data_IF_002852556194
#
_entry.id   IF_002852556194
#
_cell.length_a   1.000
_cell.length_b   1.000
_cell.length_c   1.000
_cell.angle_alpha   90.00
_cell.angle_beta   90.00
_cell.angle_gamma   90.00
#
_symmetry.space_group_name_H-M   'P 1'
#
loop_
_entity.id
_entity.type
_entity.pdbx_description
1 polymer ?
#
# COMPACT_ATOMS: atom_id res chain seq x y z
N UNK A 1 10.00 -19.11 0.78
CA UNK A 1 10.92 -18.07 1.60
C UNK A 1 11.90 -17.47 0.99
N UNK A 2 11.67 -16.13 0.12
CA UNK A 2 12.83 -15.98 -0.35
C UNK A 2 14.01 -15.33 0.61
N UNK A 3 15.34 -16.48 1.01
CA UNK A 3 16.34 -16.09 1.65
C UNK A 3 16.18 -14.65 2.47
N UNK A 4 16.36 -14.88 3.61
CA UNK A 4 16.91 -13.54 4.78
C UNK A 4 15.62 -13.11 5.31
N UNK A 5 15.07 -13.98 5.79
CA UNK A 5 13.34 -13.64 6.58
C UNK A 5 14.14 -13.51 7.86
N UNK A 6 14.51 -12.25 8.41
CA UNK A 6 14.65 -12.32 9.94
C UNK A 6 13.69 -12.12 10.99
N UNK A 7 13.15 -12.84 12.24
CA UNK A 7 12.14 -11.93 12.57
C UNK A 7 12.22 -13.11 14.06
N UNK A 8 11.27 -12.53 14.98
CA UNK A 8 10.95 -13.37 16.38
C UNK A 8 9.84 -14.60 15.36
N UNK A 9 10.15 -15.77 16.13
CA UNK A 9 9.44 -16.74 15.60
C UNK A 9 7.94 -16.22 16.78
N UNK A 10 7.07 -16.43 16.43
CA UNK A 10 5.63 -16.24 17.30
C UNK A 10 5.37 -17.42 17.56
N UNK A 11 4.89 -18.77 16.63
CA UNK A 11 4.33 -19.48 16.58
C UNK A 11 4.44 -21.12 15.78
N UNK A 12 4.76 -22.03 16.13
CA UNK A 12 4.63 -22.85 15.37
C UNK A 12 3.94 -24.36 15.28
N UNK A 13 2.91 -24.52 14.18
CA UNK A 13 1.52 -24.95 13.80
C UNK A 13 1.85 -26.33 13.01
N UNK A 14 2.44 -27.46 13.65
CA UNK A 14 2.83 -28.52 13.01
C UNK A 14 1.40 -29.31 12.92
N UNK A 15 1.35 -29.81 11.35
CA UNK A 15 -0.04 -30.33 11.20
C UNK A 15 0.66 -31.83 10.58
N UNK A 16 -0.29 -32.60 10.75
CA UNK A 16 -0.24 -34.31 10.27
C UNK A 16 -1.19 -34.72 9.70
N UNK A 17 -0.87 -35.70 8.45
CA UNK A 17 -1.39 -36.21 7.69
C UNK A 17 -2.72 -37.03 8.64
N UNK A 18 -2.15 -37.54 9.78
CA UNK A 18 -2.43 -38.80 10.75
C UNK A 18 -1.70 -37.82 11.64
N UNK A 19 -2.60 -37.36 13.07
CA UNK A 19 -2.51 -36.61 13.98
C UNK A 19 -2.58 -38.02 15.09
N UNK A 20 -1.48 -38.57 15.68
CA UNK A 20 -1.80 -39.92 16.57
C UNK A 20 -2.37 -39.54 17.56
N UNK A 21 -2.25 -38.39 18.27
CA UNK A 21 -3.37 -37.48 19.24
C UNK A 21 -4.85 -36.68 18.68
N UNK A 22 -4.99 -36.28 17.77
CA UNK A 22 -6.14 -36.70 17.23
C UNK A 22 -7.13 -37.46 16.99
N UNK A 23 -8.19 -37.65 17.91
CA UNK A 23 -9.30 -38.80 17.35
C UNK A 23 -9.65 -38.39 15.89
N UNK A 24 -9.43 -39.19 14.80
CA UNK A 24 -10.37 -38.82 13.30
C UNK A 24 -11.55 -38.45 13.70
N UNK A 25 -12.26 -37.32 13.55
CA UNK A 25 -12.97 -37.21 13.69
C UNK A 25 -13.89 -38.00 12.35
N UNK A 26 -15.51 -38.81 13.32
CA UNK A 26 -15.90 -39.52 12.53
C UNK A 26 -16.96 -39.23 11.10
N UNK A 27 -17.35 -39.05 10.31
CA UNK A 27 -18.08 -38.73 9.66
C UNK A 27 -19.89 -37.89 10.37
N UNK A 28 -20.20 -38.54 11.09
CA UNK A 28 -20.81 -38.07 11.62
C UNK A 28 -20.78 -36.87 12.59
N UNK A 29 -19.55 -36.75 13.31
CA UNK A 29 -18.89 -35.96 13.97
C UNK A 29 -18.44 -34.70 13.13
N UNK A 30 -18.12 -34.61 12.04
CA UNK A 30 -17.91 -33.81 10.91
C UNK A 30 -19.56 -32.98 10.61
N UNK A 31 -20.35 -33.65 10.35
CA UNK A 31 -21.64 -33.23 9.86
C UNK A 31 -22.24 -32.59 11.55
N UNK A 32 -21.97 -32.91 12.61
CA UNK A 32 -22.30 -32.09 13.85
C UNK A 32 -21.76 -30.92 13.82
N UNK A 33 -20.07 -30.66 13.62
CA UNK A 33 -19.93 -29.34 13.97
C UNK A 33 -20.31 -28.51 12.97
N UNK A 34 -20.47 -29.22 11.68
CA UNK A 34 -20.98 -28.18 10.60
C UNK A 34 -22.51 -27.79 11.03
N UNK A 35 -23.50 -28.60 11.27
CA UNK A 35 -24.67 -27.88 11.96
C UNK A 35 -24.69 -27.02 12.85
N UNK A 36 -23.37 -27.35 14.16
CA UNK A 36 -23.32 -26.52 15.17
C UNK A 36 -22.60 -25.22 14.30
N UNK A 37 -21.82 -24.97 13.44
CA UNK A 37 -21.38 -24.02 13.02
C UNK A 37 -22.61 -23.22 12.39
N UNK A 38 -23.31 -23.72 11.40
CA UNK A 38 -24.60 -23.40 10.82
C UNK A 38 -25.76 -22.76 11.97
N UNK A 39 -25.69 -23.19 13.36
CA UNK A 39 -26.60 -22.56 14.30
C UNK A 39 -25.82 -21.90 15.01
N UNK A 40 -24.51 -21.48 15.26
CA UNK A 40 -23.81 -20.49 15.28
C UNK A 40 -24.45 -19.33 14.29
N UNK A 41 -24.01 -19.29 13.22
CA UNK A 41 -23.88 -18.44 12.02
C UNK A 41 -25.79 -18.30 12.53
N UNK A 42 -26.85 -18.91 12.23
CA UNK A 42 -27.76 -18.49 12.57
C UNK A 42 -28.50 -17.53 13.50
N UNK A 43 -28.04 -17.85 14.95
CA UNK A 43 -27.60 -17.08 16.17
C UNK A 43 -26.92 -15.81 16.02
N UNK A 44 -26.34 -15.67 15.14
CA UNK A 44 -25.11 -14.30 15.05
C UNK A 44 -26.37 -13.14 14.11
N UNK A 45 -26.38 -13.77 12.94
CA UNK A 45 -27.12 -13.47 12.17
C UNK A 45 -28.43 -12.61 12.44
N UNK A 46 -29.38 -14.09 13.08
CA UNK A 46 -30.37 -12.77 13.98
C UNK A 46 -30.37 -12.18 14.99
N UNK A 47 -28.80 -11.90 16.03
CA UNK A 47 -28.87 -10.85 16.68
C UNK A 47 -28.54 -9.40 15.88
N UNK A 48 -27.24 -9.29 14.96
CA UNK A 48 -27.35 -8.62 13.84
C UNK A 48 -28.84 -8.07 13.01
N UNK A 49 -29.62 -8.70 12.44
CA UNK A 49 -31.10 -8.47 12.39
C UNK A 49 -31.68 -7.70 13.36
N UNK A 50 -31.52 -7.95 14.45
CA UNK A 50 -32.01 -7.29 15.42
C UNK A 50 -31.48 -5.68 16.24
N UNK A 51 -30.31 -5.96 15.78
CA UNK A 51 -30.00 -4.59 16.29
C UNK A 51 -29.90 -3.70 14.76
N UNK A 52 -30.02 -4.63 13.47
CA UNK A 52 -30.22 -3.45 12.47
C UNK A 52 -31.91 -2.91 12.25
N UNK A 53 -32.85 -4.27 12.69
CA UNK A 53 -34.61 -3.31 13.27
C UNK A 53 -34.66 -2.62 14.24
N UNK A 54 -33.53 -2.19 15.00
CA UNK A 54 -33.62 -1.79 15.92
C UNK A 54 -33.49 -0.04 15.63
N UNK A 55 -32.01 0.17 15.44
CA UNK A 55 -31.95 1.27 14.31
C UNK A 55 -32.92 1.73 13.31
N UNK A 56 -33.32 0.84 12.46
CA UNK A 56 -34.49 1.41 11.80
C UNK A 56 -35.32 1.76 11.92
N UNK A 57 -35.69 0.77 13.30
CA UNK A 57 -37.19 1.93 13.94
C UNK A 57 -36.82 2.82 14.63
N UNK A 58 -36.12 3.35 15.01
CA UNK A 58 -35.89 5.08 15.41
C UNK A 58 -35.78 5.78 14.18
N UNK A 59 -35.76 5.15 13.19
CA UNK A 59 -35.87 6.04 11.70
C UNK A 59 -37.25 6.29 11.27
N UNK A 60 -37.46 5.26 11.41
CA UNK A 60 -38.89 4.52 10.25
C UNK A 60 -39.70 4.05 11.59
N UNK A 61 -39.99 4.12 12.03
CA UNK A 61 -41.39 3.54 13.39
C UNK A 61 -42.44 4.79 13.46
N UNK A 62 -43.54 3.98 13.13
CA UNK A 62 -45.01 5.13 13.16
C UNK A 62 -44.75 5.99 11.64
N UNK A 63 -43.58 6.20 10.91
CA UNK A 63 -44.02 6.96 9.42
C UNK A 63 -44.72 6.09 8.51
N UNK A 64 -45.50 6.43 7.78
CA UNK A 64 -46.17 6.26 6.53
C UNK A 64 -45.22 6.45 4.97
N UNK A 65 -44.60 5.61 4.63
CA UNK A 65 -44.00 5.51 3.45
C UNK A 65 -45.07 5.50 2.58
N UNK A 66 -45.21 6.16 1.30
CA UNK A 66 -45.77 6.76 0.03
C UNK A 66 -45.31 4.97 -1.01
N UNK A 67 -44.37 4.82 -0.71
CA UNK A 67 -43.24 4.13 -1.38
C UNK A 67 -43.45 2.96 -1.15
N UNK A 68 -43.64 1.58 -1.70
CA UNK A 68 -43.37 0.15 -1.67
C UNK A 68 -41.62 -0.07 -1.85
N UNK A 69 -41.26 -0.78 -0.43
CA UNK A 69 -40.09 -1.57 -0.64
C UNK A 69 -40.33 -3.09 -0.74
N UNK A 70 -39.81 -3.29 -2.23
CA UNK A 70 -39.81 -4.68 -2.64
C UNK A 70 -38.53 -5.37 -2.84
N UNK A 71 -38.19 -6.79 -2.84
CA UNK A 71 -37.10 -7.36 -3.36
C UNK A 71 -37.22 -8.34 -4.50
N UNK A 72 -36.78 -8.13 -5.12
CA UNK A 72 -36.56 -8.87 -6.45
C UNK A 72 -35.55 -10.25 -6.48
N UNK A 73 -36.15 -11.14 -6.41
CA UNK A 73 -35.40 -12.91 -6.58
C UNK A 73 -36.28 -13.94 -7.52
N UNK A 74 -35.33 -14.14 -8.32
CA UNK A 74 -35.53 -15.21 -9.71
C UNK A 74 -36.70 -14.85 -9.95
N UNK A 75 -36.83 -13.12 -10.49
CA UNK A 75 -37.93 -12.91 -11.47
C UNK A 75 -39.52 -12.60 -10.65
N UNK A 76 -39.47 -13.31 -9.22
CA UNK A 76 -40.60 -12.75 -8.48
C UNK A 76 -40.13 -11.42 -7.45
N UNK A 77 -41.31 -10.70 -7.84
CA UNK A 77 -40.95 -9.20 -6.84
C UNK A 77 -41.97 -10.02 -5.11
N UNK A 78 -40.67 -9.60 -4.23
CA UNK A 78 -42.04 -10.00 -2.92
C UNK A 78 -42.02 -8.65 -2.01
N UNK A 79 -43.11 -8.16 -1.70
CA UNK A 79 -43.07 -7.09 -1.46
C UNK A 79 -42.55 -6.87 0.21
N UNK A 80 -41.68 -6.00 0.55
CA UNK A 80 -41.15 -6.16 2.07
C UNK A 80 -42.39 -5.28 3.02
N UNK A 81 -42.39 -4.21 2.69
CA UNK A 81 -42.96 -2.98 3.38
C UNK A 81 -44.01 -2.75 2.14
N UNK A 82 -45.77 -2.38 2.37
CA UNK A 82 -46.63 -1.93 1.01
C UNK A 82 -46.85 -0.38 1.50
N UNK A 83 -47.01 0.44 0.47
CA UNK A 83 -46.64 1.52 0.39
C UNK A 83 -48.49 2.10 1.50
N UNK A 84 -48.29 3.57 1.97
CA UNK A 84 -48.81 3.97 2.76
C UNK A 84 -49.50 2.89 4.22
N UNK A 85 -49.18 1.73 4.39
CA UNK A 85 -48.95 1.30 5.45
C UNK A 85 -48.13 1.99 7.04
N UNK A 86 -48.48 1.84 8.20
CA UNK A 86 -47.95 2.29 9.11
C UNK A 86 -46.64 0.99 9.59
N UNK A 87 -45.16 1.29 9.68
CA UNK A 87 -44.64 0.39 9.59
C UNK A 87 -44.30 -0.06 10.89
N UNK A 88 -44.30 -1.90 10.68
CA UNK A 88 -44.43 -2.41 12.22
C UNK A 88 -42.91 -3.01 12.68
N UNK A 89 -42.44 -3.35 13.49
CA UNK A 89 -40.85 -4.26 13.71
C UNK A 89 -41.43 -5.21 13.26
N UNK A 90 -42.21 -5.94 12.73
CA UNK A 90 -41.92 -7.23 11.88
C UNK A 90 -41.85 -6.85 10.50
N UNK A 91 -41.91 -5.58 9.68
CA UNK A 91 -41.96 -5.25 8.41
C UNK A 91 -40.23 -5.09 8.55
N UNK A 92 -39.74 -4.28 9.11
CA UNK A 92 -38.27 -3.90 9.60
C UNK A 92 -37.62 -5.43 9.52
N UNK A 93 -37.84 -6.17 10.51
CA UNK A 93 -36.96 -7.14 10.55
C UNK A 93 -36.52 -8.10 9.05
N UNK A 94 -38.02 -8.08 8.86
CA UNK A 94 -37.70 -8.61 7.36
C UNK A 94 -37.01 -7.78 5.94
N UNK A 95 -37.05 -6.84 6.36
CA UNK A 95 -36.27 -5.90 5.33
C UNK A 95 -34.76 -5.55 5.56
N UNK A 96 -34.18 -5.98 7.36
CA UNK A 96 -33.29 -6.12 7.44
C UNK A 96 -32.52 -7.35 7.31
N UNK A 97 -33.22 -8.47 7.40
CA UNK A 97 -33.13 -9.76 6.79
C UNK A 97 -32.30 -9.76 5.05
N UNK A 98 -32.97 -8.98 4.29
CA UNK A 98 -32.50 -8.88 3.12
C UNK A 98 -31.64 -7.51 2.99
N UNK A 99 -30.79 -7.58 3.34
CA UNK A 99 -30.20 -6.24 3.70
C UNK A 99 -29.01 -5.73 2.23
N UNK A 100 -29.00 -6.79 1.12
CA UNK A 100 -27.85 -7.14 0.44
C UNK A 100 -28.80 -6.93 -0.93
N UNK A 101 -30.47 -6.98 -0.78
CA UNK A 101 -31.10 -7.34 -2.21
C UNK A 101 -32.25 -6.54 -1.88
N UNK A 102 -32.39 -4.87 -1.96
CA UNK A 102 -34.26 -4.58 -1.66
C UNK A 102 -33.56 -3.19 -2.70
N UNK A 103 -35.22 -2.90 -3.42
CA UNK A 103 -34.93 -1.76 -4.26
C UNK A 103 -36.04 -1.00 -2.93
N UNK A 104 -35.89 0.52 -2.88
CA UNK A 104 -36.28 1.59 -2.46
C UNK A 104 -36.20 2.46 -3.51
N UNK A 105 -37.62 3.21 -4.31
CA UNK A 105 -37.98 3.96 -4.63
C UNK A 105 -37.24 5.40 -3.65
N UNK A 106 -37.07 6.83 -4.86
CA UNK A 106 -36.60 8.09 -4.35
C UNK A 106 -37.71 8.31 -3.15
N UNK A 107 -37.39 8.80 -1.83
CA UNK A 107 -37.86 8.61 -0.68
C UNK A 107 -37.69 9.17 -0.28
N UNK A 108 -38.43 10.35 0.97
CA UNK A 108 -37.76 11.04 2.26
C UNK A 108 -36.70 10.02 2.72
N UNK A 109 -36.13 9.99 2.93
CA UNK A 109 -35.60 8.84 4.35
C UNK A 109 -34.79 8.18 3.36
N UNK A 110 -34.31 7.69 2.22
CA UNK A 110 -33.59 6.90 1.43
C UNK A 110 -32.39 6.51 1.75
N UNK A 111 -31.88 8.10 1.79
CA UNK A 111 -30.24 8.54 2.00
C UNK A 111 -29.44 8.05 3.77
N UNK A 112 -30.96 8.15 4.44
CA UNK A 112 -30.31 7.72 5.80
C UNK A 112 -30.48 6.23 6.04
N UNK A 113 -31.76 5.56 4.99
CA UNK A 113 -31.65 4.20 5.12
C UNK A 113 -30.43 3.68 4.47
N UNK A 114 -29.99 4.16 3.33
CA UNK A 114 -28.97 3.10 2.68
C UNK A 114 -27.68 3.15 3.25
N UNK A 115 -27.61 4.48 3.83
CA UNK A 115 -25.85 4.48 4.72
C UNK A 115 -25.97 3.93 5.72
N UNK A 116 -27.14 3.57 6.57
CA UNK A 116 -27.30 3.08 7.85
C UNK A 116 -27.24 1.39 7.34
N UNK A 117 -28.09 0.69 6.43
CA UNK A 117 -27.67 -0.52 5.91
C UNK A 117 -25.84 -0.47 5.24
N UNK A 118 -25.97 0.37 4.79
CA UNK A 118 -24.39 0.35 4.70
C UNK A 118 -22.99 0.39 5.07
N UNK A 119 -23.53 0.62 6.31
CA UNK A 119 -22.73 0.99 7.69
C UNK A 119 -22.93 -0.54 8.32
N UNK A 120 -23.88 -1.30 8.33
CA UNK A 120 -23.98 -2.98 9.10
C UNK A 120 -23.41 -3.65 7.68
N UNK A 121 -23.75 -3.65 6.37
CA UNK A 121 -23.55 -4.15 5.28
C UNK A 121 -21.99 -5.51 5.98
N UNK A 122 -20.95 -4.97 6.55
CA UNK A 122 -19.62 -5.47 6.30
C UNK A 122 -19.57 -6.47 7.41
N UNK A 123 -20.58 -6.06 8.59
CA UNK A 123 -20.59 -7.26 9.75
C UNK A 123 -21.93 -8.65 9.32
N UNK A 124 -22.11 -8.37 8.23
CA UNK A 124 -23.14 -9.43 7.89
C UNK A 124 -22.13 -10.51 7.00
N UNK A 125 -21.36 -9.71 5.87
CA UNK A 125 -20.08 -10.17 5.20
C UNK A 125 -19.55 -11.15 5.97
N UNK A 126 -18.77 -10.54 6.93
CA UNK A 126 -17.52 -11.26 8.00
C UNK A 126 -18.15 -12.47 8.65
N UNK A 127 -19.48 -12.38 8.96
CA UNK A 127 -19.81 -13.83 9.47
C UNK A 127 -20.11 -14.66 8.70
N UNK A 128 -20.87 -14.60 7.67
CA UNK A 128 -20.84 -15.40 6.08
C UNK A 128 -19.84 -16.12 5.94
N UNK A 129 -18.58 -15.42 5.80
CA UNK A 129 -17.36 -15.76 5.55
C UNK A 129 -16.64 -16.33 6.61
N UNK A 130 -16.91 -16.20 7.45
CA UNK A 130 -16.28 -17.06 8.86
C UNK A 130 -17.58 -18.15 8.71
N UNK A 131 -18.54 -18.43 8.27
CA UNK A 131 -19.05 -19.61 8.01
C UNK A 131 -18.73 -20.44 7.27
N UNK A 132 -18.56 -19.98 6.14
CA UNK A 132 -17.42 -20.54 4.73
C UNK A 132 -16.33 -21.25 5.22
N UNK A 133 -15.52 -20.23 5.53
CA UNK A 133 -14.33 -20.70 6.13
C UNK A 133 -14.27 -21.84 6.99
N UNK A 134 -15.27 -21.93 7.67
CA UNK A 134 -15.18 -23.18 8.95
C UNK A 134 -15.98 -24.60 8.11
N UNK A 135 -17.14 -24.21 7.14
CA UNK A 135 -17.14 -25.30 6.82
C UNK A 135 -16.22 -26.11 5.63
N UNK A 136 -15.61 -24.99 4.82
CA UNK A 136 -15.02 -25.35 4.02
C UNK A 136 -13.93 -26.74 4.48
N UNK A 137 -13.07 -26.04 5.62
CA UNK A 137 -11.85 -26.49 6.65
C UNK A 137 -12.39 -27.92 6.65
N UNK A 138 -14.22 -27.70 7.59
CA UNK A 138 -14.65 -28.71 8.10
C UNK A 138 -14.90 -30.06 6.79
N UNK A 139 -14.98 -29.93 5.15
CA UNK A 139 -15.27 -30.56 4.71
C UNK A 139 -14.46 -31.23 3.67
N UNK A 140 -13.11 -29.97 3.26
CA UNK A 140 -11.62 -30.64 3.19
C UNK A 140 -10.63 -31.29 4.38
N UNK A 141 -10.90 -31.28 5.35
CA UNK A 141 -10.40 -31.87 6.69
C UNK A 141 -9.44 -31.25 6.54
N UNK A 142 -8.65 -31.94 7.79
CA UNK A 142 -6.92 -31.93 8.08
C UNK A 142 -6.60 -33.05 7.12
N UNK A 143 -6.82 -32.81 5.51
CA UNK A 143 -5.97 -33.16 4.58
C UNK A 143 -4.90 -32.76 3.77
N UNK A 144 -3.68 -32.83 3.88
CA UNK A 144 -2.61 -32.60 3.20
C UNK A 144 -2.37 -33.00 1.97
N UNK A 145 -2.06 -32.80 0.63
CA UNK A 145 -1.69 -32.92 -0.15
C UNK A 145 -1.04 -34.20 -0.14
N UNK A 146 -1.84 -35.44 -1.26
CA UNK A 146 -1.05 -36.62 -1.04
C UNK A 146 0.71 -36.81 -1.73
N UNK A 147 1.11 -37.44 -0.61
CA UNK A 147 2.75 -37.27 -0.38
C UNK A 147 3.36 -36.43 0.45
N UNK A 148 2.79 -35.73 1.28
CA UNK A 148 3.25 -34.65 2.30
C UNK A 148 2.83 -35.84 3.72
N UNK A 149 3.68 -35.55 4.82
CA UNK A 149 3.80 -36.90 5.78
C UNK A 149 3.95 -35.65 6.68
N UNK A 150 3.65 -35.03 6.67
CA UNK A 150 4.23 -33.63 8.01
C UNK A 150 4.20 -32.37 7.37
N UNK A 151 3.46 -31.74 7.64
CA UNK A 151 3.52 -30.00 7.09
C UNK A 151 4.22 -28.93 8.64
N UNK A 152 4.75 -28.04 8.39
CA UNK A 152 5.04 -26.99 9.64
C UNK A 152 4.81 -25.76 8.99
N UNK A 153 4.42 -25.13 9.65
CA UNK A 153 4.15 -23.32 9.31
C UNK A 153 4.39 -22.85 10.58
N UNK A 154 5.56 -22.08 10.43
CA UNK A 154 6.45 -21.10 10.95
C UNK A 154 6.00 -19.86 11.01
N UNK A 155 5.28 -19.32 12.10
CA UNK A 155 4.59 -17.87 11.94
C UNK A 155 5.95 -16.46 12.32
N UNK A 156 6.00 -16.07 11.95
CA UNK A 156 7.59 -14.89 12.06
C UNK A 156 7.08 -13.71 12.15
N UNK A 157 7.33 -13.41 12.99
CA UNK A 157 6.67 -11.77 13.28
C UNK A 157 8.25 -10.36 12.84
N UNK A 158 7.98 -9.75 12.29
CA UNK A 158 9.40 -8.94 12.06
C UNK A 158 8.78 -7.27 12.17
N UNK A 159 9.73 -6.44 13.06
CA UNK A 159 8.90 -5.02 13.10
C UNK A 159 10.65 -4.22 12.19
N UNK A 160 9.53 -4.04 11.11
CA UNK A 160 9.94 -3.30 9.98
C UNK A 160 10.34 -1.51 10.64
N UNK A 161 11.41 -0.89 10.68
CA UNK A 161 11.34 0.67 11.15
C UNK A 161 11.97 1.31 9.53
N UNK A 162 11.45 2.59 9.68
CA UNK A 162 11.81 3.44 8.34
C UNK A 162 12.90 3.70 8.00
N UNK A 163 13.27 3.34 6.70
CA UNK A 163 14.12 3.34 6.39
C UNK A 163 14.92 4.65 5.34
N UNK A 164 15.93 5.00 4.79
CA UNK A 164 16.07 5.55 3.34
C UNK A 164 16.02 4.88 2.01
N UNK A 165 15.28 5.51 1.66
CA UNK A 165 14.59 4.84 0.18
C UNK A 165 13.04 4.10 0.23
N UNK A 166 12.46 3.82 1.63
CA UNK A 166 11.11 4.36 1.86
C UNK A 166 10.07 5.13 1.34
N UNK A 167 8.93 4.63 1.02
CA UNK A 167 8.33 5.61 0.23
C UNK A 167 6.99 5.83 0.78
N UNK A 168 6.93 7.26 1.06
CA UNK A 168 5.79 8.30 1.85
C UNK A 168 5.10 9.15 0.88
N UNK A 169 3.79 9.37 1.38
CA UNK A 169 2.60 10.13 0.22
C UNK A 169 1.70 11.10 1.47
N UNK A 170 1.89 12.02 0.83
CA UNK A 170 0.81 13.03 1.66
C UNK A 170 -0.55 12.28 1.23
N UNK A 171 -1.44 13.10 1.68
CA UNK A 171 -3.04 12.78 0.96
C UNK A 171 -3.70 13.83 -0.20
N UNK A 172 -2.71 14.77 -0.67
CA UNK A 172 -3.19 14.86 -2.12
C UNK A 172 -1.61 14.77 -2.98
N UNK A 173 -1.66 13.49 -3.39
CA UNK A 173 -1.29 12.92 -3.79
C UNK A 173 0.55 13.27 -4.14
N UNK A 174 0.86 13.83 -3.42
CA UNK A 174 2.27 14.33 -3.13
C UNK A 174 3.15 13.09 -2.45
N UNK A 175 4.03 12.11 -3.20
CA UNK A 175 4.41 10.68 -3.02
C UNK A 175 5.82 10.82 -3.33
N UNK A 176 6.71 10.35 -2.23
CA UNK A 176 8.02 10.81 -1.86
C UNK A 176 8.67 9.41 -1.71
N UNK A 177 10.71 9.74 -1.62
CA UNK A 177 11.37 8.80 -1.33
C UNK A 177 12.03 9.58 -0.30
N UNK A 178 12.07 8.70 1.06
CA UNK A 178 13.23 9.45 1.94
C UNK A 178 14.64 9.52 1.68
N UNK A 179 15.16 10.68 1.24
CA UNK A 179 16.43 10.61 0.51
C UNK A 179 17.28 10.83 1.74
N UNK A 180 17.31 11.32 3.38
CA UNK A 180 17.86 11.36 4.26
C UNK A 180 17.13 10.93 5.29
N UNK A 181 17.93 10.21 6.55
CA UNK A 181 17.23 10.69 8.30
C UNK A 181 18.79 11.26 8.92
N UNK A 182 18.26 13.02 9.25
CA UNK A 182 19.03 13.39 10.09
C UNK A 182 19.00 13.19 11.72
N UNK A 183 19.95 13.80 12.12
CA UNK A 183 19.86 13.55 13.50
C UNK A 183 18.95 15.33 13.90
N UNK A 184 18.06 15.83 14.86
CA UNK A 184 16.86 16.94 15.23
C UNK A 184 17.66 18.34 14.80
N UNK A 185 19.12 17.90 16.03
CA UNK A 185 19.76 19.15 15.87
C UNK A 185 19.89 19.73 14.60
N UNK A 186 20.71 19.01 13.76
CA UNK A 186 20.51 19.78 12.02
C UNK A 186 19.31 19.85 11.22
N UNK A 187 17.90 19.94 12.15
CA UNK A 187 17.24 20.20 11.33
C UNK A 187 16.85 21.40 11.44
N UNK A 188 15.78 22.03 10.44
CA UNK A 188 15.82 23.70 10.80
C UNK A 188 14.80 23.78 11.48
N UNK A 189 14.83 24.69 12.51
CA UNK A 189 14.11 25.03 14.00
C UNK A 189 13.28 26.61 14.06
N UNK A 190 11.90 26.55 14.87
CA UNK A 190 11.70 27.81 14.68
C UNK A 190 12.01 28.18 15.64
N UNK A 191 11.72 29.57 16.45
CA UNK A 191 12.41 30.84 16.95
C UNK A 191 12.08 30.11 18.61
N UNK A 192 11.09 28.88 18.77
CA UNK A 192 10.75 28.59 20.19
C UNK A 192 11.62 27.56 20.41
N UNK A 193 12.40 27.06 19.30
CA UNK A 193 14.03 26.18 19.35
C UNK A 193 12.95 24.74 19.11
N UNK A 194 11.47 24.65 18.59
CA UNK A 194 10.86 23.54 17.88
C UNK A 194 11.35 22.88 16.59
N UNK A 195 12.33 22.04 16.23
CA UNK A 195 13.23 21.30 15.19
C UNK A 195 11.28 20.98 14.32
N UNK A 196 11.97 21.43 13.15
CA UNK A 196 10.71 20.81 12.47
C UNK A 196 11.16 18.63 11.97
N UNK A 197 10.17 18.38 11.73
CA UNK A 197 10.41 16.53 11.29
C UNK A 197 10.43 16.27 9.92
N UNK A 198 9.87 17.12 9.11
CA UNK A 198 9.97 16.53 7.37
C UNK A 198 10.29 18.14 6.75
N UNK A 199 11.48 18.26 6.05
CA UNK A 199 11.49 19.16 5.15
C UNK A 199 10.80 18.35 3.92
N UNK A 200 10.23 19.42 2.91
CA UNK A 200 9.19 19.24 1.40
C UNK A 200 9.60 20.23 0.64
N UNK A 201 9.96 19.67 -0.56
CA UNK A 201 10.21 20.69 -1.52
C UNK A 201 8.77 21.14 -2.13
N UNK A 202 9.06 22.77 -2.30
CA UNK A 202 7.87 23.78 -2.33
C UNK A 202 7.79 23.60 -4.31
N UNK A 203 8.65 23.05 -5.08
CA UNK A 203 8.40 23.61 -6.57
C UNK A 203 7.48 22.01 -6.90
N UNK A 204 7.06 21.36 -6.13
CA UNK A 204 6.64 20.20 -6.63
C UNK A 204 4.71 21.08 -6.91
N UNK A 205 4.15 21.95 -6.01
CA UNK A 205 3.06 22.71 -5.50
C UNK A 205 2.53 22.81 -6.81
N UNK A 206 3.21 24.04 -7.15
CA UNK A 206 2.82 25.11 -8.63
C UNK A 206 2.48 23.64 -10.14
N UNK A 207 3.70 23.02 -10.37
CA UNK A 207 3.54 22.36 -11.07
C UNK A 207 2.46 21.16 -11.39
N UNK A 208 2.12 20.74 -9.95
CA UNK A 208 0.80 19.83 -10.05
C UNK A 208 -0.32 20.22 -9.61
N UNK A 209 -0.13 21.44 -9.44
CA UNK A 209 -1.33 22.29 -8.63
C UNK A 209 -2.36 21.69 -7.75
N UNK A 210 -1.68 21.14 -6.65
CA UNK A 210 -1.78 20.32 -5.76
C UNK A 210 -1.82 21.38 -4.18
N UNK A 211 -2.77 22.82 -4.46
CA UNK A 211 -2.56 23.56 -3.49
C UNK A 211 -3.56 23.28 -1.98
N UNK A 212 -3.89 21.86 -1.80
CA UNK A 212 -4.79 21.69 -0.84
C UNK A 212 -4.27 21.01 0.22
N UNK A 213 -2.51 20.60 -0.27
CA UNK A 213 -1.26 20.47 0.76
C UNK A 213 -1.28 21.59 1.75
N UNK A 214 -1.23 22.76 1.09
CA UNK A 214 -0.81 24.07 1.64
C UNK A 214 -2.12 24.37 2.71
N UNK A 215 -3.14 24.23 2.23
CA UNK A 215 -4.49 24.55 3.01
C UNK A 215 -4.52 24.01 4.46
N UNK A 216 -3.69 22.18 4.02
CA UNK A 216 -3.95 21.62 5.25
C UNK A 216 -2.88 21.65 5.82
N UNK A 217 -1.61 22.05 5.88
CA UNK A 217 -0.57 22.27 6.44
C UNK A 217 -0.62 23.42 7.60
N UNK A 218 -1.93 24.27 6.99
CA UNK A 218 -1.94 25.69 7.64
C UNK A 218 -3.10 25.18 8.82
N UNK A 219 -4.12 24.75 7.93
CA UNK A 219 -4.76 24.46 8.89
C UNK A 219 -4.44 23.26 10.51
N UNK A 220 -3.34 22.56 9.49
CA UNK A 220 -2.85 21.53 10.88
C UNK A 220 -2.39 21.98 11.84
N UNK A 221 -1.64 23.49 11.46
CA UNK A 221 -0.76 24.19 12.48
C UNK A 221 -1.79 24.79 13.15
N UNK A 222 -3.16 25.47 12.92
CA UNK A 222 -3.70 25.90 13.89
C UNK A 222 -4.18 25.16 14.29
N UNK A 223 -4.59 23.56 14.02
CA UNK A 223 -5.06 22.87 14.72
C UNK A 223 -4.89 22.45 16.08
N UNK A 224 -3.09 22.23 15.56
CA UNK A 224 -1.90 21.88 16.68
C UNK A 224 -2.16 22.56 17.86
N UNK A 225 -2.23 23.83 17.84
CA UNK A 225 -2.21 25.07 18.74
C UNK A 225 -3.02 24.97 19.66
N UNK A 226 -4.22 24.97 18.80
CA UNK A 226 -5.63 25.04 19.37
C UNK A 226 -6.02 23.66 20.53
N UNK A 227 -5.11 22.64 20.19
CA UNK A 227 -5.91 21.76 20.55
C UNK A 227 -7.08 20.69 19.94
N UNK A 228 -7.44 21.18 18.95
CA UNK A 228 -8.96 20.79 18.18
C UNK A 228 -8.18 19.43 16.88
N UNK A 229 -9.34 18.77 16.66
CA UNK A 229 -8.96 18.03 15.98
C UNK A 229 -9.86 18.31 14.22
N UNK A 230 -9.88 18.17 13.43
CA UNK A 230 -10.11 18.79 12.19
C UNK A 230 -10.20 17.45 11.29
N UNK A 231 -11.55 17.53 10.79
CA UNK A 231 -11.90 16.54 9.55
C UNK A 231 -12.82 17.20 8.29
N UNK A 232 -12.27 17.23 7.18
CA UNK A 232 -12.71 17.90 6.34
C UNK A 232 -13.30 16.97 5.02
N UNK A 233 -14.47 16.69 4.41
CA UNK A 233 -14.68 16.01 3.42
C UNK A 233 -13.72 16.25 1.82
N UNK A 234 -13.60 15.29 1.10
CA UNK A 234 -12.46 14.82 0.07
C UNK A 234 -12.27 16.20 -1.09
N UNK A 235 -14.06 17.16 -0.70
CA UNK A 235 -13.89 18.32 -1.67
C UNK A 235 -14.69 19.22 -1.53
N UNK A 236 -14.80 18.94 -0.27
CA UNK A 236 -15.58 20.27 0.53
C UNK A 236 -14.84 20.36 1.85
N UNK A 237 -13.58 21.20 1.62
CA UNK A 237 -12.76 21.68 2.52
C UNK A 237 -13.20 22.98 3.50
N UNK A 238 -12.52 23.36 4.58
CA UNK A 238 -12.65 24.70 4.98
C UNK A 238 -12.29 25.71 3.90
N UNK A 239 -12.96 27.19 4.09
CA UNK A 239 -13.12 27.95 3.25
C UNK A 239 -11.51 28.79 3.85
N UNK A 240 -10.88 29.90 3.03
CA UNK A 240 -9.15 29.86 3.59
C UNK A 240 -9.36 30.99 4.57
N UNK A 241 -10.70 31.87 4.60
CA UNK A 241 -10.82 32.92 5.08
C UNK A 241 -10.89 32.58 6.75
N UNK A 242 -11.90 31.30 7.28
CA UNK A 242 -11.80 30.12 8.06
C UNK A 242 -10.87 29.92 8.77
N UNK A 243 -9.32 29.62 7.80
CA UNK A 243 -8.30 29.11 8.37
C UNK A 243 -7.30 30.35 9.01
N UNK A 244 -7.48 31.38 8.00
CA UNK A 244 -6.29 32.99 8.64
C UNK A 244 -6.95 33.26 9.63
N UNK A 245 -8.23 33.02 10.07
CA UNK A 245 -9.18 33.08 11.67
C UNK A 245 -8.47 32.10 12.33
N UNK A 246 -8.25 30.73 12.01
CA UNK A 246 -7.76 29.96 12.90
C UNK A 246 -6.21 30.11 13.25
N UNK A 247 -5.58 30.65 12.31
CA UNK A 247 -4.26 30.89 12.41
C UNK A 247 -4.00 32.11 13.39
N UNK A 248 -4.72 33.04 13.15
CA UNK A 248 -4.94 34.09 14.03
C UNK A 248 -4.71 34.22 15.79
N UNK A 249 -5.99 32.82 15.68
CA UNK A 249 -6.28 32.53 17.44
C UNK A 249 -4.99 31.65 17.84
N UNK A 250 -4.72 30.55 17.20
CA UNK A 250 -3.46 29.74 16.95
C UNK A 250 -2.03 30.58 17.76
N UNK A 251 -1.80 32.34 17.02
CA UNK A 251 -0.70 33.07 17.16
C UNK A 251 -1.29 33.86 18.44
N UNK A 252 -2.09 33.88 18.79
CA UNK A 252 -2.43 34.55 19.72
C UNK A 252 -2.03 33.44 21.44
N UNK A 253 -2.73 32.87 21.17
CA UNK A 253 -2.54 31.54 22.04
C UNK A 253 -1.04 31.48 22.32
N UNK A 254 0.28 31.35 21.18
CA UNK A 254 1.59 31.18 20.88
C UNK A 254 2.20 32.63 21.76
N UNK A 255 1.47 33.45 21.34
CA UNK A 255 2.17 34.62 22.02
C UNK A 255 1.88 34.38 23.46
N UNK A 256 0.79 33.97 24.09
CA UNK A 256 0.58 34.06 25.47
C UNK A 256 1.24 33.11 26.41
N UNK A 257 1.73 31.90 25.80
CA UNK A 257 2.31 30.79 26.18
C UNK A 257 4.12 32.01 26.56
N UNK A 258 4.33 32.48 25.20
CA UNK A 258 5.66 32.96 25.63
C UNK A 258 5.57 34.16 26.24
N UNK A 259 5.00 34.96 26.65
CA UNK A 259 4.60 36.04 27.75
C UNK A 259 4.48 37.29 26.71
N UNK A 260 4.71 37.35 25.42
CA UNK A 260 4.43 38.24 24.10
C UNK A 260 3.68 39.06 24.07
N UNK A 261 3.51 40.34 23.75
CA UNK A 261 1.83 40.91 23.27
C UNK A 261 1.75 41.46 21.73
N UNK A 262 0.49 41.09 21.54
CA UNK A 262 -0.03 41.00 20.66
C UNK A 262 -0.19 42.78 20.04
N UNK A 263 0.31 43.37 19.06
CA UNK A 263 -0.09 44.62 18.61
C UNK A 263 -1.56 44.38 17.98
N UNK A 264 -2.01 45.97 17.71
CA UNK A 264 -2.94 46.14 17.19
C UNK A 264 -3.74 45.21 15.48
N UNK A 265 -2.15 45.62 15.14
CA UNK A 265 -1.91 45.34 13.52
C UNK A 265 -1.94 43.93 13.19
N UNK A 266 -1.87 42.81 14.77
CA UNK A 266 -1.48 41.41 14.65
C UNK A 266 0.21 41.39 14.60
N UNK A 267 0.77 41.73 15.07
CA UNK A 267 2.47 42.61 15.11
C UNK A 267 2.48 41.52 16.52
N UNK A 268 3.77 40.80 16.80
CA UNK A 268 3.85 40.25 17.71
C UNK A 268 5.21 40.88 18.17
N UNK A 269 5.42 41.88 19.90
CA UNK A 269 6.59 41.84 20.34
C UNK A 269 6.36 41.70 21.77
N UNK A 270 8.50 41.24 22.15
CA UNK A 270 8.53 40.82 23.23
C UNK A 270 8.47 42.17 24.31
N UNK A 271 8.95 41.60 25.42
CA UNK A 271 8.83 42.25 26.48
C UNK A 271 9.97 43.27 26.86
N UNK A 272 10.67 43.17 26.07
CA UNK A 272 11.83 44.76 25.79
C UNK A 272 11.40 45.30 24.16
N UNK A 273 9.96 45.11 23.55
CA UNK A 273 9.70 46.07 22.35
C UNK A 273 10.17 45.54 21.46
N UNK A 274 10.61 45.33 21.05
CA UNK A 274 10.99 44.37 19.44
C UNK A 274 10.05 43.89 19.24
N UNK A 275 10.37 43.77 18.04
CA UNK A 275 9.20 43.20 16.83
C UNK A 275 9.68 41.62 16.66
N UNK A 276 8.93 40.67 16.85
CA UNK A 276 9.24 39.37 17.13
C UNK A 276 7.78 38.78 16.19
N UNK A 277 7.17 39.97 15.04
CA UNK A 277 6.00 39.54 14.12
C UNK A 277 6.76 38.48 13.34
N UNK A 278 7.83 38.01 13.00
CA UNK A 278 8.41 36.78 12.02
C UNK A 278 8.63 35.64 13.16
N UNK A 279 8.55 35.28 14.23
CA UNK A 279 9.01 34.78 15.18
C UNK A 279 7.67 33.26 15.09
N UNK A 280 6.61 33.73 14.71
CA UNK A 280 5.17 32.88 15.02
C UNK A 280 4.95 32.80 13.51
N UNK A 281 3.99 31.62 13.50
CA UNK A 281 3.41 31.83 11.86
C UNK A 281 2.33 32.26 12.02
N UNK A 282 2.22 33.26 10.75
CA UNK A 282 1.37 34.34 10.58
C UNK A 282 0.23 34.14 9.97
N UNK A 283 -1.03 34.87 9.70
CA UNK A 283 -2.16 34.76 8.98
C UNK A 283 -2.10 34.29 7.30
N UNK A 284 -0.63 34.30 6.71
CA UNK A 284 0.02 33.66 5.79
C UNK A 284 0.47 32.53 5.83
N UNK A 285 0.49 31.84 6.59
CA UNK A 285 1.05 30.31 7.32
C UNK A 285 2.63 30.11 7.57
N UNK A 286 3.24 31.34 7.40
CA UNK A 286 4.70 31.47 6.97
C UNK A 286 5.38 32.26 8.43
N UNK A 287 6.38 31.62 8.54
CA UNK A 287 7.61 31.83 10.06
C UNK A 287 8.81 31.89 9.37
N UNK A 288 9.50 32.39 10.44
CA UNK A 288 11.18 32.66 10.10
C UNK A 288 11.61 31.45 10.92
N UNK A 289 12.60 30.62 10.26
CA UNK A 289 13.10 29.64 10.70
C UNK A 289 14.60 29.84 10.51
N UNK A 290 15.46 28.82 11.39
CA UNK A 290 16.68 29.29 11.27
C UNK A 290 17.35 27.71 10.85
N UNK A 291 18.17 27.84 10.72
CA UNK A 291 19.07 26.52 10.39
C UNK A 291 19.56 25.89 11.45
N UNK A 292 19.84 25.35 11.74
CA UNK A 292 20.24 23.88 12.85
C UNK A 292 21.71 23.67 13.07
N UNK A 293 22.22 23.82 11.61
CA UNK A 293 24.43 23.49 11.53
C UNK A 293 24.61 25.18 11.97
N UNK A 294 24.32 26.30 11.38
CA UNK A 294 24.69 27.11 11.56
C UNK A 294 24.08 28.02 12.81
N UNK A 295 22.63 28.40 12.78
CA UNK A 295 21.85 28.96 13.64
C UNK A 295 21.70 30.26 13.38
N UNK A 296 21.96 30.22 11.59
CA UNK A 296 21.51 31.45 10.87
C UNK A 296 19.91 31.83 10.12
N UNK A 297 19.49 32.71 10.55
CA UNK A 297 18.19 32.51 10.11
C UNK A 297 18.42 32.76 8.37
N UNK A 298 17.47 31.70 7.86
CA UNK A 298 17.13 31.93 6.45
C UNK A 298 16.87 33.22 5.98
N UNK A 299 16.63 33.41 4.52
CA UNK A 299 16.63 34.77 3.83
C UNK A 299 15.06 35.43 3.93
N UNK A 300 14.32 33.80 4.02
CA UNK A 300 12.71 34.11 3.48
C UNK A 300 11.87 33.34 4.30
N UNK A 301 11.09 33.93 4.77
CA UNK A 301 9.94 33.11 5.45
C UNK A 301 8.95 31.94 4.91
N UNK A 302 9.38 30.59 5.89
CA UNK A 302 9.12 29.84 5.62
C UNK A 302 7.83 28.91 5.75
N UNK A 303 6.60 28.00 5.13
CA UNK A 303 5.47 27.99 5.29
C UNK A 303 5.99 26.98 6.12
N UNK A 304 5.12 26.76 7.04
CA UNK A 304 5.33 25.92 8.33
C UNK A 304 3.92 25.19 8.56
N UNK A 305 3.76 23.94 9.06
CA UNK A 305 2.63 23.63 9.73
C UNK A 305 2.77 21.91 9.39
N UNK A 306 1.40 21.31 10.26
CA UNK A 306 1.41 19.98 10.29
C UNK A 306 0.25 19.74 9.07
N UNK A 307 0.96 18.42 8.56
CA UNK A 307 0.30 17.26 7.48
C UNK A 307 0.11 15.91 7.57
N UNK A 308 -0.35 15.63 6.89
CA UNK A 308 -1.02 14.27 7.54
C UNK A 308 -0.30 13.56 6.33
N UNK A 309 1.20 12.64 7.12
CA UNK A 309 2.04 11.67 5.89
C UNK A 309 1.14 10.16 6.36
N UNK A 310 1.24 9.75 5.23
CA UNK A 310 0.96 7.94 5.24
C UNK A 310 2.62 7.66 4.75
N UNK A 311 3.21 6.22 5.46
CA UNK A 311 3.86 5.40 4.60
C UNK A 311 3.03 4.51 4.11
N UNK A 312 3.57 3.91 2.43
CA UNK A 312 3.42 3.24 1.64
C UNK A 312 3.64 1.78 1.97
N UNK A 313 3.10 0.95 1.25
CA UNK A 313 3.69 -0.85 1.57
C UNK A 313 4.74 -1.24 0.14
N UNK A 314 5.35 0.21 0.02
CA UNK A 314 6.55 0.13 -0.60
C UNK A 314 8.18 0.44 -0.16
N UNK A 315 8.26 -0.83 0.13
CA UNK A 315 9.27 -0.86 1.16
C UNK A 315 10.71 -0.69 0.60
N UNK A 316 12.07 -0.58 0.77
CA UNK A 316 13.00 -0.48 0.11
C UNK A 316 13.80 -1.72 -0.07
N UNK A 317 13.26 -2.34 1.50
CA UNK A 317 14.64 -4.00 1.62
C UNK A 317 13.53 -4.86 0.31
N UNK A 318 12.58 -4.51 0.30
CA UNK A 318 11.91 -5.43 -0.28
C UNK A 318 12.54 -5.44 -2.50
N UNK A 319 12.59 -4.23 -1.97
CA UNK A 319 12.98 -3.48 -3.62
C UNK A 319 14.51 -3.94 -3.52
N UNK A 320 15.60 -3.75 -3.00
CA UNK A 320 16.56 -3.96 -3.51
C UNK A 320 17.08 -5.95 -3.45
N UNK A 321 17.64 -5.83 -4.55
CA UNK A 321 18.20 -7.11 -5.13
C UNK A 321 19.29 -6.99 -5.89
N UNK A 322 20.52 -7.83 -5.56
CA UNK A 322 21.48 -7.89 -6.15
C UNK A 322 21.78 -9.51 -6.49
N UNK A 323 22.41 -9.78 -7.67
CA UNK A 323 23.21 -11.03 -7.34
C UNK A 323 24.30 -11.46 -8.64
N UNK A 324 25.51 -12.43 -8.26
CA UNK A 324 26.73 -12.22 -8.99
C UNK A 324 26.46 -13.39 -9.54
N UNK A 325 26.22 -14.92 -9.24
CA UNK A 325 25.67 -16.08 -9.90
C UNK A 325 24.51 -17.04 -8.83
N UNK A 326 24.16 -17.54 -9.66
CA UNK A 326 22.36 -18.31 -9.40
C UNK A 326 21.79 -19.16 -10.32
N UNK A 327 20.48 -19.57 -10.13
CA UNK A 327 20.19 -20.39 -11.14
C UNK A 327 19.93 -20.39 -12.39
N UNK A 328 20.06 -21.07 -13.17
CA UNK A 328 19.23 -20.88 -14.79
C UNK A 328 18.29 -21.55 -15.06
N UNK A 329 17.98 -20.93 -16.51
CA UNK A 329 16.95 -22.05 -16.81
C UNK A 329 17.57 -22.97 -17.46
N UNK A 330 16.53 -24.72 -17.38
CA UNK A 330 17.21 -25.70 -17.90
C UNK A 330 17.30 -25.56 -19.90
N UNK A 331 16.14 -24.93 -20.12
CA UNK A 331 15.39 -24.53 -21.81
C UNK A 331 16.68 -23.86 -22.20
N UNK A 332 16.24 -22.51 -21.91
CA UNK A 332 17.78 -21.37 -22.60
C UNK A 332 19.11 -20.91 -21.75
N UNK A 333 18.97 -21.85 -20.64
CA UNK A 333 20.82 -21.40 -20.06
C UNK A 333 20.34 -20.05 -19.68
N UNK A 334 19.70 -19.45 -19.46
CA UNK A 334 19.53 -17.87 -18.98
C UNK A 334 19.38 -17.88 -17.82
N UNK A 335 19.98 -16.44 -16.91
CA UNK A 335 19.63 -16.72 -15.53
C UNK A 335 18.42 -16.40 -15.09
N UNK A 336 17.54 -17.24 -14.47
CA UNK A 336 16.45 -17.03 -13.81
C UNK A 336 15.86 -15.65 -13.49
N UNK A 337 14.49 -15.41 -13.89
CA UNK A 337 14.21 -14.06 -13.28
C UNK A 337 13.37 -13.59 -11.88
N UNK A 338 13.46 -12.08 -11.48
CA UNK A 338 12.46 -12.43 -10.58
C UNK A 338 13.59 -12.91 -8.97
N UNK A 339 13.28 -11.59 -7.78
CA UNK A 339 13.75 -11.98 -6.83
C UNK A 339 14.30 -12.54 -5.83
N UNK A 340 12.29 -13.71 -6.11
CA UNK A 340 12.66 -14.85 -5.09
C UNK A 340 13.21 -15.97 -5.77
N UNK A 341 13.64 -16.08 -7.07
CA UNK A 341 14.63 -17.23 -7.41
C UNK A 341 16.09 -16.83 -7.58
N UNK A 342 16.33 -15.30 -6.72
CA UNK A 342 17.83 -14.65 -7.32
C UNK A 342 17.85 -14.45 -8.70
N UNK A 343 16.97 -14.05 -8.76
CA UNK A 343 16.46 -13.96 -10.56
C UNK A 343 17.52 -12.75 -11.13
N UNK A 344 17.85 -12.53 -12.45
CA UNK A 344 18.92 -11.48 -12.79
C UNK A 344 17.72 -10.20 -13.41
N UNK A 345 18.79 -9.32 -13.60
CA UNK A 345 17.82 -7.96 -14.33
C UNK A 345 17.83 -8.61 -15.51
N UNK A 346 16.74 -8.00 -16.25
CA UNK A 346 16.43 -8.16 -17.84
C UNK A 346 17.65 -7.37 -18.37
N UNK A 347 18.59 -7.29 -19.33
CA UNK A 347 19.02 -6.33 -20.45
C UNK A 347 17.92 -6.90 -21.35
N UNK A 348 17.69 -5.72 -21.95
CA UNK A 348 16.10 -5.74 -22.74
C UNK A 348 16.91 -5.19 -24.28
N UNK A 349 16.25 -4.60 -25.46
CA UNK A 349 16.29 -4.69 -26.60
C UNK A 349 16.69 -3.19 -26.54
N UNK A 350 15.88 -2.35 -25.97
CA UNK A 350 16.40 -0.90 -25.99
C UNK A 350 17.78 -0.51 -25.22
N UNK A 351 17.91 -1.17 -24.20
CA UNK A 351 19.63 -1.22 -23.66
C UNK A 351 20.99 -1.99 -24.45
N UNK A 352 20.08 -2.58 -25.22
CA UNK A 352 21.05 -2.99 -26.89
C UNK A 352 21.50 -1.93 -27.27
N UNK A 353 20.13 -1.63 -27.89
CA UNK A 353 20.19 -0.30 -28.70
C UNK A 353 21.22 1.03 -28.11
N UNK A 354 21.07 1.06 -27.35
CA UNK A 354 21.94 2.40 -26.05
C UNK A 354 23.00 1.68 -26.35
N UNK A 355 23.63 0.28 -25.91
CA UNK A 355 25.39 0.28 -26.49
C UNK A 355 25.59 -0.02 -28.03
N UNK A 356 25.29 0.13 -28.72
CA UNK A 356 25.04 -0.10 -30.29
C UNK A 356 25.62 1.18 -30.46
N UNK A 357 24.51 2.06 -29.90
CA UNK A 357 24.83 3.77 -30.47
C UNK A 357 26.16 4.29 -29.56
N UNK A 358 26.62 3.83 -28.66
CA UNK A 358 27.95 4.02 -28.07
C UNK A 358 29.13 3.34 -28.96
N UNK A 359 28.79 2.21 -29.36
CA UNK A 359 29.94 1.36 -30.39
C UNK A 359 30.67 0.51 -29.42
N UNK A 360 30.13 0.15 -28.04
CA UNK A 360 30.66 -0.57 -27.01
C UNK A 360 30.55 -2.06 -27.37
N UNK A 361 31.06 -2.74 -28.40
CA UNK A 361 31.04 -3.87 -28.98
C UNK A 361 31.85 -5.34 -27.82
N UNK A 362 32.65 -5.21 -27.19
CA UNK A 362 33.15 -5.90 -26.27
C UNK A 362 32.05 -5.78 -25.12
N UNK A 363 31.56 -4.38 -24.60
CA UNK A 363 30.63 -4.89 -23.81
C UNK A 363 29.63 -5.35 -23.49
N UNK A 364 28.49 -5.18 -25.03
CA UNK A 364 27.59 -5.99 -25.57
C UNK A 364 27.78 -7.65 -25.56
N UNK A 365 29.13 -7.53 -26.24
CA UNK A 365 29.30 -9.11 -26.47
C UNK A 365 29.36 -9.66 -25.24
N UNK A 366 30.01 -9.61 -24.13
CA UNK A 366 30.03 -9.67 -22.89
C UNK A 366 28.77 -9.99 -21.99
N UNK A 367 27.77 -9.07 -22.15
CA UNK A 367 26.62 -9.15 -21.65
C UNK A 367 25.75 -10.24 -22.37
N UNK A 368 25.70 -10.35 -23.94
CA UNK A 368 25.09 -10.81 -24.43
C UNK A 368 25.35 -12.56 -24.44
N UNK A 369 26.63 -12.89 -24.26
CA UNK A 369 27.26 -14.66 -24.42
C UNK A 369 27.49 -14.60 -22.99
N UNK A 370 28.56 -14.46 -22.35
CA UNK A 370 29.57 -14.89 -21.45
C UNK A 370 28.82 -14.51 -19.96
N UNK A 371 28.10 -13.59 -19.74
CA UNK A 371 27.47 -13.02 -18.79
C UNK A 371 25.78 -14.09 -18.61
N UNK A 372 25.51 -14.40 -19.83
CA UNK A 372 24.07 -14.25 -19.89
C UNK A 372 24.13 -16.06 -20.24
N UNK A 373 24.16 -16.79 -21.31
CA UNK A 373 23.83 -18.34 -21.68
C UNK A 373 24.81 -19.17 -22.48
N UNK A 374 26.16 -18.28 -22.55
CA UNK A 374 27.24 -19.15 -22.63
C UNK A 374 27.73 -19.84 -21.59
N UNK A 375 27.51 -21.44 -21.56
CA UNK A 375 27.31 -22.02 -20.80
C UNK A 375 29.07 -22.45 -20.35
N UNK A 376 29.58 -22.49 -21.10
CA UNK A 376 31.35 -22.60 -21.10
C UNK A 376 31.90 -21.67 -21.23
N UNK A 377 31.87 -20.36 -21.52
CA UNK A 377 32.21 -18.82 -21.54
C UNK A 377 32.03 -18.35 -19.88
N UNK A 378 30.94 -18.76 -19.10
CA UNK A 378 30.18 -18.02 -18.10
C UNK A 378 31.54 -18.94 -16.60
N UNK A 379 31.67 -20.37 -17.04
CA UNK A 379 32.76 -21.09 -16.15
C UNK A 379 34.19 -20.53 -16.02
N UNK A 380 34.48 -20.11 -17.47
CA UNK A 380 36.17 -19.83 -18.20
C UNK A 380 36.31 -18.70 -17.70
N UNK A 381 34.95 -17.49 -17.84
CA UNK A 381 35.45 -16.31 -17.27
C UNK A 381 35.62 -16.00 -16.08
N UNK A 382 34.33 -16.84 -14.92
CA UNK A 382 34.81 -16.54 -13.49
C UNK A 382 36.08 -17.00 -13.00
N UNK A 383 36.54 -18.43 -13.74
CA UNK A 383 38.04 -18.89 -13.03
C UNK A 383 38.79 -18.05 -13.33
N UNK A 384 38.95 -17.38 -14.86
CA UNK A 384 39.64 -15.89 -15.11
C UNK A 384 39.88 -14.69 -14.09
N UNK A 385 38.56 -14.31 -13.24
CA UNK A 385 38.43 -13.45 -12.73
C UNK A 385 39.02 -13.99 -11.47
N UNK A 386 38.40 -14.97 -11.02
CA UNK A 386 39.74 -15.92 -9.66
C UNK A 386 40.84 -15.63 -9.75
N UNK A 387 41.41 -16.42 -11.06
CA UNK A 387 42.98 -15.80 -11.25
C UNK A 387 43.36 -14.68 -11.42
N UNK A 388 42.78 -13.33 -11.59
CA UNK A 388 43.46 -12.19 -11.94
C UNK A 388 44.09 -11.87 -13.44
N UNK A 389 43.16 -12.86 -14.32
CA UNK A 389 43.13 -12.53 -15.42
C UNK A 389 42.18 -12.76 -16.56
N UNK A 390 41.94 -11.31 -17.27
CA UNK A 390 41.25 -10.54 -17.86
C UNK A 390 41.02 -10.98 -19.52
N UNK A 391 40.87 -12.32 -19.80
CA UNK A 391 40.75 -12.98 -20.69
C UNK A 391 39.45 -13.33 -21.14
N UNK A 392 38.71 -12.84 -22.48
CA UNK A 392 37.60 -12.96 -22.62
C UNK A 392 37.30 -13.94 -24.32
N UNK A 393 36.66 -15.50 -23.74
CA UNK A 393 36.16 -16.24 -24.81
C UNK A 393 34.77 -16.27 -24.91
N UNK A 394 34.31 -15.99 -25.63
CA UNK A 394 32.87 -15.92 -25.98
C UNK A 394 32.89 -16.96 -26.99
N UNK A 395 31.81 -17.87 -26.65
CA UNK A 395 31.32 -19.11 -27.94
C UNK A 395 29.57 -18.18 -28.30
N UNK A 396 29.31 -19.59 -28.96
CA UNK A 396 27.68 -19.15 -29.33
C UNK A 396 26.65 -19.38 -28.19
N UNK A 397 25.75 -18.18 -28.42
CA UNK A 397 24.26 -18.74 -27.08
C UNK A 397 23.62 -19.72 -26.96
N UNK A 398 23.67 -20.58 -26.32
CA UNK A 398 22.78 -21.03 -25.96
C UNK A 398 21.29 -21.05 -26.83
N UNK A 399 20.69 -19.67 -26.91
CA UNK A 399 19.10 -19.22 -27.34
C UNK A 399 19.18 -19.72 -28.57
N UNK A 400 20.61 -19.29 -29.52
CA UNK A 400 20.71 -19.85 -30.71
C UNK A 400 20.71 -21.09 -31.20
N UNK A 401 21.65 -22.11 -30.15
CA UNK A 401 21.34 -23.64 -30.52
C UNK A 401 20.10 -23.77 -30.55
N UNK A 402 19.16 -23.48 -29.64
CA UNK A 402 17.49 -23.86 -29.23
C UNK A 402 17.25 -23.25 -30.19
N UNK A 403 16.91 -22.06 -30.90
CA UNK A 403 16.12 -21.19 -32.42
C UNK A 403 16.67 -22.40 -33.34
N UNK A 404 17.97 -22.86 -33.66
CA UNK A 404 18.31 -23.62 -34.42
C UNK A 404 17.66 -25.33 -34.74
N UNK A 405 17.45 -25.68 -33.09
CA UNK A 405 16.94 -26.44 -33.12
C UNK A 405 15.50 -26.86 -33.51
N UNK A 406 14.64 -25.45 -32.65
CA UNK A 406 13.08 -25.39 -33.42
C UNK A 406 13.12 -25.08 -34.60
N UNK A 407 14.03 -24.52 -35.71
CA UNK A 407 13.75 -24.39 -36.93
C UNK A 407 13.74 -25.37 -37.56
N UNK A 408 14.44 -26.49 -37.29
CA UNK A 408 14.77 -27.55 -37.52
C UNK A 408 14.04 -29.03 -37.60
N UNK A 409 13.27 -28.51 -36.37
CA UNK A 409 11.70 -29.48 -36.13
C UNK A 409 10.59 -29.14 -36.79
N UNK A 410 10.57 -27.89 -37.63
CA UNK A 410 9.80 -27.83 -38.57
C UNK A 410 10.14 -27.79 -40.22
N UNK A 411 10.96 -29.08 -40.09
CA UNK A 411 11.60 -29.45 -41.51
C UNK A 411 12.18 -28.76 -42.71
N UNK A 412 13.12 -27.44 -41.47
CA UNK A 412 13.78 -26.88 -42.08
C UNK A 412 15.53 -27.07 -42.36
N UNK A 413 16.38 -27.54 -43.58
CA UNK A 413 17.33 -27.36 -42.99
C UNK A 413 17.90 -26.07 -43.10
N UNK A 414 18.88 -25.91 -41.72
CA UNK A 414 19.77 -24.56 -41.37
C UNK A 414 20.62 -24.84 -40.82
N UNK A 415 21.55 -24.61 -41.46
CA UNK A 415 23.15 -24.83 -41.08
C UNK A 415 23.73 -23.87 -41.33
N UNK A 416 24.91 -23.78 -39.96
CA UNK A 416 26.17 -22.74 -39.82
C UNK A 416 27.01 -22.77 -40.70
N UNK A 417 27.18 -22.06 -42.00
CA UNK A 417 28.66 -21.99 -42.87
C UNK A 417 29.38 -21.30 -42.65
N UNK A 418 30.73 -22.50 -42.02
CA UNK A 418 32.23 -21.29 -42.23
C UNK A 418 32.34 -21.02 -43.96
N UNK A 419 32.72 -19.56 -43.66
CA UNK A 419 32.74 -19.04 -45.04
C UNK A 419 35.05 -19.42 -44.83
N UNK A 420 34.88 -19.87 -46.03
CA UNK A 420 36.55 -19.72 -46.40
C UNK A 420 36.77 -18.15 -46.63
N UNK A 421 37.84 -17.78 -46.08
CA UNK A 421 38.41 -16.50 -46.18
C UNK A 421 38.56 -16.14 -47.41
N UNK A 422 37.97 -15.31 -48.35
CA UNK A 422 38.43 -15.22 -49.82
C UNK A 422 40.04 -14.78 -49.74
N UNK A 423 40.77 -15.77 -50.94
CA UNK A 423 41.72 -15.47 -51.17
C UNK A 423 41.78 -13.37 -51.38
N UNK A 424 43.06 -13.27 -51.43
CA UNK A 424 43.04 -11.91 -51.91
C UNK A 424 43.13 -11.55 -53.51
N UNK A 425 42.28 -10.67 -53.75
CA UNK A 425 42.12 -10.69 -55.01
C UNK A 425 43.74 -10.32 -55.56
N UNK A 426 44.37 -10.07 -56.64
CA UNK A 426 45.44 -9.93 -57.14
C UNK A 426 45.51 -8.81 -57.64
#
# INVERSE_FOLDING_TARGET
>A
MPGGTAGIVMDVVVERRVDPTKVRLSKAEVKRQIKDAENTYKSQFAEIVEDLATKLAEILLGSKLQVTIDRQENGQTTVLIPAGRKITKVMLKRLAQCCDNYNLPPSPGKVQIDELMGSMAPRFRDIALRRDEIVQRLEEGDGMDPGVVKSVKVYIASKRKIAVGDKLAGRHGNKGIIARIVPAENLPFMADGTPVDVVLNPLGVPSRMNVGQVLETHLGWAASVLGMKVATPVFDGIHENQIRTLLRDARRIKAEQVGWRLTKDGGVVDEEGRDRTGCFVGDDGKTTLFDGRTGERFAQRITVGTIYMLKLDHMVVDKIHARAVGPYSLVTQQPLGGKAQHGGQRFGEMEVWALEAYGAAHTLQEMLTVKSDDVRGRTKIYESIMRGENALQASVPESFNVLMKEMQSLCLDIRVRRSRPAEPAL
#
